data_IF_398710453039
#
_entry.id   IF_398710453039
#
_cell.length_a   1.000
_cell.length_b   1.000
_cell.length_c   1.000
_cell.angle_alpha   90.00
_cell.angle_beta   90.00
_cell.angle_gamma   90.00
#
_symmetry.space_group_name_H-M   'P 1'
#
loop_
_entity.id
_entity.type
_entity.pdbx_description
1 polymer ?
#
# COMPACT_ATOMS: atom_id res chain seq x y z
N UNK A 1 18.85 -38.11 9.72
CA UNK A 1 18.64 -37.16 8.90
C UNK A 1 17.43 -36.48 9.17
N UNK A 2 16.71 -36.13 8.41
CA UNK A 2 15.21 -35.53 8.80
C UNK A 2 14.25 -36.70 8.05
N UNK A 3 13.26 -37.27 8.24
CA UNK A 3 12.73 -38.48 7.89
C UNK A 3 11.28 -37.88 7.35
N UNK A 4 10.85 -36.49 7.86
CA UNK A 4 9.57 -36.36 7.93
C UNK A 4 9.16 -34.41 7.31
N UNK A 5 8.34 -34.59 6.21
CA UNK A 5 7.92 -33.12 6.00
C UNK A 5 6.39 -32.63 6.28
N UNK A 6 6.24 -32.08 7.03
CA UNK A 6 4.73 -31.78 7.43
C UNK A 6 4.56 -30.67 6.45
N UNK A 7 3.19 -30.93 5.92
CA UNK A 7 2.38 -30.03 5.04
C UNK A 7 1.28 -29.71 5.52
N UNK A 8 1.29 -28.02 5.20
CA UNK A 8 -0.30 -27.88 6.32
C UNK A 8 -0.48 -26.22 5.37
N UNK A 9 -1.19 -25.50 5.89
CA UNK A 9 -1.75 -24.11 5.65
C UNK A 9 -2.15 -23.91 3.81
N UNK A 10 -2.96 -25.36 3.30
CA UNK A 10 -2.55 -25.56 2.00
C UNK A 10 -4.13 -24.27 1.52
N UNK A 11 -3.51 -23.37 0.65
CA UNK A 11 -4.51 -21.63 0.46
C UNK A 11 -4.76 -21.52 -0.79
N UNK A 12 -5.94 -21.80 -1.09
CA UNK A 12 -6.37 -21.10 -2.58
C UNK A 12 -6.52 -20.08 -2.34
N UNK A 13 -6.13 -18.98 -3.08
CA UNK A 13 -6.21 -17.98 -3.31
C UNK A 13 -6.44 -17.52 -4.75
N UNK A 14 -7.44 -16.29 -4.71
CA UNK A 14 -7.21 -15.44 -6.10
C UNK A 14 -8.13 -13.63 -5.19
N UNK A 15 -7.53 -12.87 -6.22
CA UNK A 15 -8.11 -11.60 -5.81
C UNK A 15 -8.59 -11.30 -7.75
N UNK A 16 -9.70 -10.45 -7.50
CA UNK A 16 -10.37 -9.66 -8.68
C UNK A 16 -9.61 -8.06 -8.57
N UNK A 17 -9.06 -7.44 -9.16
CA UNK A 17 -8.84 -6.15 -8.82
C UNK A 17 -8.42 -5.48 -9.94
N UNK A 18 -9.69 -4.26 -9.79
CA UNK A 18 -9.26 -2.61 -10.43
C UNK A 18 -8.86 -2.01 -10.29
N UNK A 19 -7.62 -1.33 -10.79
CA UNK A 19 -7.15 0.26 -10.41
C UNK A 19 -7.71 1.21 -11.97
N UNK A 20 -8.13 2.31 -11.52
CA UNK A 20 -7.97 3.54 -12.61
C UNK A 20 -7.72 4.88 -11.74
N UNK A 21 -7.06 5.77 -12.58
CA UNK A 21 -6.66 6.78 -12.15
C UNK A 21 -6.29 8.06 -13.14
N UNK A 22 -5.81 8.93 -12.85
CA UNK A 22 -5.15 10.29 -13.64
C UNK A 22 -4.46 10.81 -12.64
N UNK A 23 -2.89 11.89 -13.38
CA UNK A 23 -2.13 12.57 -12.49
C UNK A 23 -2.20 13.76 -13.53
N UNK A 24 -2.35 14.83 -12.89
CA UNK A 24 -2.36 16.08 -13.87
C UNK A 24 -0.87 16.94 -13.10
N UNK A 25 0.01 17.36 -14.15
CA UNK A 25 1.08 18.42 -13.38
C UNK A 25 1.59 19.44 -14.29
N UNK A 26 2.14 20.58 -12.91
CA UNK A 26 2.43 21.63 -13.71
C UNK A 26 3.58 22.03 -13.42
N UNK A 27 4.40 22.43 -14.01
CA UNK A 27 5.72 22.74 -13.49
C UNK A 27 6.16 24.28 -13.74
N UNK A 28 6.49 24.85 -13.00
CA UNK A 28 7.18 26.77 -12.93
C UNK A 28 8.62 26.90 -12.50
N UNK A 29 9.15 27.62 -13.20
CA UNK A 29 10.58 27.97 -13.42
C UNK A 29 10.32 29.56 -12.63
N UNK A 30 11.08 29.95 -11.15
CA UNK A 30 10.74 31.07 -10.67
C UNK A 30 12.17 31.26 -10.20
N UNK A 31 11.90 32.49 -8.95
CA UNK A 31 12.89 32.68 -8.25
C UNK A 31 12.21 33.17 -6.53
N UNK A 32 13.01 32.77 -5.51
CA UNK A 32 12.57 33.13 -4.04
C UNK A 32 14.10 34.17 -3.94
N UNK A 33 14.14 35.14 -3.51
CA UNK A 33 14.70 36.35 -3.01
C UNK A 33 15.85 36.28 -4.46
N UNK A 34 15.60 36.28 -5.53
CA UNK A 34 16.68 36.68 -6.51
C UNK A 34 17.58 35.19 -7.27
N UNK A 35 16.84 34.34 -6.64
CA UNK A 35 17.33 32.75 -6.33
C UNK A 35 16.53 31.76 -7.71
N UNK A 36 16.95 31.24 -8.75
CA UNK A 36 16.26 30.24 -9.21
C UNK A 36 15.40 29.21 -8.30
N UNK A 37 14.40 29.19 -8.39
CA UNK A 37 13.28 28.16 -7.45
C UNK A 37 12.30 27.57 -8.56
N UNK A 38 12.74 25.90 -9.06
CA UNK A 38 11.90 25.25 -9.69
C UNK A 38 11.17 24.98 -8.98
N UNK A 39 9.74 25.06 -9.31
CA UNK A 39 8.14 24.37 -8.91
C UNK A 39 7.66 23.29 -9.79
N UNK A 40 7.43 22.13 -9.19
CA UNK A 40 6.28 21.23 -9.46
C UNK A 40 5.01 20.99 -8.80
N UNK A 41 3.96 20.67 -9.49
CA UNK A 41 2.52 20.70 -8.53
C UNK A 41 2.13 19.35 -9.14
N UNK A 42 0.86 18.54 -8.72
CA UNK A 42 -0.03 18.56 -9.01
C UNK A 42 -1.11 17.79 -8.53
N UNK A 43 -1.73 17.11 -8.91
CA UNK A 43 -3.29 16.48 -8.57
C UNK A 43 -3.05 15.10 -8.99
N UNK A 44 -3.71 13.99 -8.20
CA UNK A 44 -3.97 12.95 -8.68
C UNK A 44 -4.94 12.30 -7.83
N UNK A 45 -5.68 11.25 -9.16
CA UNK A 45 -6.88 10.70 -8.42
C UNK A 45 -6.87 9.59 -9.00
N UNK A 46 -7.72 8.64 -7.94
CA UNK A 46 -7.48 7.65 -7.70
C UNK A 46 -8.89 6.62 -7.62
N UNK A 47 -8.87 5.47 -7.89
CA UNK A 47 -10.06 4.40 -7.72
C UNK A 47 -9.54 3.01 -7.65
N UNK A 48 -9.09 2.35 -6.52
CA UNK A 48 -8.74 0.92 -6.65
C UNK A 48 -9.97 -0.10 -5.81
N UNK A 49 -10.51 -0.63 -6.87
CA UNK A 49 -11.35 -1.70 -6.08
C UNK A 49 -10.79 -3.32 -6.24
N UNK A 50 -10.65 -4.06 -5.04
CA UNK A 50 -10.45 -5.50 -5.06
C UNK A 50 -11.09 -6.45 -4.21
N UNK A 51 -11.43 -7.15 -4.59
CA UNK A 51 -12.51 -8.42 -4.26
C UNK A 51 -11.38 -9.35 -4.32
N UNK A 52 -11.50 -10.05 -2.98
CA UNK A 52 -10.67 -11.46 -2.50
C UNK A 52 -10.98 -12.82 -2.67
N UNK A 53 -11.17 -13.27 -2.36
CA UNK A 53 -11.55 -14.97 -2.72
C UNK A 53 -10.47 -16.19 -1.67
N UNK A 54 -9.96 -16.03 -0.49
CA UNK A 54 -9.84 -16.98 -0.09
C UNK A 54 -9.66 -17.89 0.54
N UNK A 55 -10.15 -18.88 0.27
CA UNK A 55 -9.53 -20.56 1.06
C UNK A 55 -8.50 -21.02 1.42
N UNK A 56 -8.76 -20.99 2.82
CA UNK A 56 -7.28 -21.65 3.80
C UNK A 56 -7.58 -22.41 4.44
N UNK A 57 -6.95 -23.94 4.54
CA UNK A 57 -7.00 -24.98 5.83
C UNK A 57 -5.67 -24.35 6.76
N UNK A 58 -6.27 -24.62 7.48
CA UNK A 58 -5.35 -24.28 9.17
C UNK A 58 -4.91 -25.56 10.05
N UNK A 59 -4.96 -26.35 9.16
CA UNK A 59 -4.36 -27.74 9.53
C UNK A 59 -2.86 -28.63 9.01
N UNK A 60 -2.95 -29.37 9.36
CA UNK A 60 -1.75 -30.20 9.23
C UNK A 60 -2.55 -30.89 7.86
N UNK A 61 -2.07 -30.83 6.50
CA UNK A 61 -2.95 -31.60 5.71
C UNK A 61 -1.89 -33.07 5.63
N UNK A 62 -1.01 -33.34 5.33
CA UNK A 62 -0.82 -34.75 5.37
C UNK A 62 0.84 -34.39 6.17
N UNK A 63 1.55 -34.99 6.01
CA UNK A 63 2.97 -35.74 6.44
C UNK A 63 3.65 -36.89 5.33
N UNK A 64 4.94 -36.15 4.81
CA UNK A 64 5.70 -37.44 3.63
C UNK A 64 7.11 -37.22 3.90
N UNK A 65 7.91 -38.13 2.98
CA UNK A 65 9.58 -38.51 3.55
C UNK A 65 9.84 -37.67 2.74
N UNK A 66 10.98 -36.98 2.87
CA UNK A 66 11.71 -35.97 2.10
C UNK A 66 12.28 -36.63 0.79
N UNK A 67 12.80 -38.05 0.64
CA UNK A 67 13.24 -38.77 0.26
C UNK A 67 12.92 -39.56 -0.73
N UNK A 68 11.17 -39.89 -0.16
CA UNK A 68 10.52 -40.82 -1.31
C UNK A 68 9.15 -40.15 -0.56
N UNK A 69 8.25 -39.49 -1.36
CA UNK A 69 6.97 -39.20 -1.59
C UNK A 69 6.27 -39.32 -2.70
N UNK A 70 4.95 -39.17 -2.35
CA UNK A 70 3.62 -38.84 -3.80
C UNK A 70 3.11 -38.05 -3.78
N UNK A 71 3.12 -37.42 -5.01
CA UNK A 71 2.69 -35.59 -5.00
C UNK A 71 0.99 -36.35 -4.95
N UNK A 72 0.49 -35.31 -4.46
CA UNK A 72 -1.10 -35.09 -4.27
C UNK A 72 -1.74 -34.35 -5.16
N UNK A 73 -2.95 -34.71 -5.24
CA UNK A 73 -3.85 -33.28 -5.79
C UNK A 73 -4.53 -32.46 -5.21
N UNK A 74 -4.01 -31.27 -5.22
CA UNK A 74 -4.64 -30.41 -4.70
C UNK A 74 -6.07 -29.95 -4.25
N UNK A 75 -6.87 -30.07 -4.83
CA UNK A 75 -8.38 -30.62 -4.67
C UNK A 75 -8.71 -31.54 -3.76
N UNK A 76 -8.04 -32.68 -4.18
CA UNK A 76 -8.31 -33.74 -3.60
C UNK A 76 -8.17 -33.66 -1.80
N UNK A 77 -7.38 -32.80 -1.14
CA UNK A 77 -6.91 -32.36 0.12
C UNK A 77 -8.67 -31.78 0.91
N UNK A 78 -8.86 -32.93 1.84
CA UNK A 78 -10.61 -32.30 2.42
C UNK A 78 -10.69 -30.94 3.02
N UNK A 79 -11.48 -30.55 2.84
CA UNK A 79 -11.94 -28.82 2.76
C UNK A 79 -11.47 -28.63 1.62
N UNK A 80 -10.80 -28.49 1.09
CA UNK A 80 -10.43 -27.79 -0.42
C UNK A 80 -11.87 -28.29 -1.62
N UNK A 81 -11.93 -27.21 -2.00
CA UNK A 81 -12.75 -27.39 -3.50
C UNK A 81 -12.36 -26.34 -4.63
N UNK A 82 -12.57 -26.84 -5.51
CA UNK A 82 -12.25 -25.80 -6.68
C UNK A 82 -13.91 -24.58 -6.16
N UNK A 83 -13.37 -23.71 -6.95
CA UNK A 83 -14.21 -22.56 -6.87
C UNK A 83 -13.70 -21.17 -6.42
N UNK A 84 -14.43 -20.14 -6.39
CA UNK A 84 -14.19 -18.44 -5.19
C UNK A 84 -15.23 -18.39 -4.79
N UNK A 85 -15.05 -17.91 -3.43
CA UNK A 85 -15.96 -17.80 -2.59
C UNK A 85 -15.66 -16.24 -2.27
N UNK A 86 -16.01 -14.78 -2.95
CA UNK A 86 -16.28 -14.06 -2.33
C UNK A 86 -15.91 -13.67 -1.02
N UNK A 87 -15.30 -13.38 -0.42
CA UNK A 87 -14.86 -12.74 1.35
C UNK A 87 -15.48 -11.27 1.30
N UNK A 88 -14.60 -10.21 0.85
CA UNK A 88 -14.68 -9.03 0.80
C UNK A 88 -14.05 -8.00 -0.56
N UNK A 89 -15.12 -6.91 -0.67
CA UNK A 89 -14.94 -5.77 -1.49
C UNK A 89 -14.30 -4.54 -0.75
N UNK A 90 -13.11 -4.26 -1.25
CA UNK A 90 -12.11 -3.01 -0.29
C UNK A 90 -12.41 -2.17 -1.69
N UNK A 91 -13.04 -1.02 -1.32
CA UNK A 91 -12.99 0.50 -2.51
C UNK A 91 -12.41 1.55 -1.87
N UNK A 92 -11.33 1.85 -2.40
CA UNK A 92 -10.12 2.59 -2.12
C UNK A 92 -10.23 4.11 -3.08
N UNK A 93 -10.84 5.18 -2.85
CA UNK A 93 -10.64 6.67 -3.39
C UNK A 93 -9.84 7.43 -2.91
N UNK A 94 -8.80 7.92 -3.56
CA UNK A 94 -7.52 8.62 -2.83
C UNK A 94 -7.57 9.44 -4.44
N UNK A 95 -7.95 10.98 -3.84
CA UNK A 95 -7.65 12.23 -4.05
C UNK A 95 -6.02 12.88 -3.39
N UNK A 96 -4.94 13.12 -4.30
CA UNK A 96 -3.89 13.39 -3.30
C UNK A 96 -3.49 15.34 -4.20
N UNK A 97 -3.00 16.29 -3.73
CA UNK A 97 -2.46 16.98 -3.63
C UNK A 97 -0.78 17.19 -3.84
N UNK A 98 0.05 17.64 -4.23
CA UNK A 98 1.58 17.70 -3.79
C UNK A 98 1.93 18.92 -4.52
N UNK A 99 3.17 19.28 -3.79
CA UNK A 99 4.12 20.40 -4.63
C UNK A 99 5.46 20.24 -3.84
N UNK A 100 6.88 20.36 -4.99
CA UNK A 100 7.52 19.99 -4.77
C UNK A 100 8.71 21.02 -5.01
N UNK A 101 9.39 21.66 -4.39
CA UNK A 101 10.68 22.80 -4.60
C UNK A 101 11.74 22.76 -4.66
N UNK A 102 12.29 22.98 -5.86
CA UNK A 102 14.23 22.82 -5.66
C UNK A 102 14.66 25.05 -5.81
N UNK A 103 15.03 24.81 -4.83
CA UNK A 103 15.61 26.53 -4.52
C UNK A 103 17.04 26.87 -4.51
N UNK A 104 17.86 27.20 -5.03
CA UNK A 104 19.24 27.56 -5.16
C UNK A 104 19.14 28.41 -3.79
N UNK A 105 19.96 28.16 -3.11
CA UNK A 105 20.49 28.70 -1.88
C UNK A 105 21.83 29.32 -1.90
N UNK A 106 22.56 29.01 -2.83
CA UNK A 106 24.21 29.51 -3.28
C UNK A 106 24.07 28.75 -4.57
N UNK A 107 25.02 29.13 -5.72
CA UNK A 107 25.19 28.56 -6.47
C UNK A 107 25.70 26.96 -6.76
N UNK A 108 25.94 26.79 -5.63
CA UNK A 108 26.76 25.30 -5.02
C UNK A 108 25.82 24.23 -4.16
N UNK A 109 24.66 24.93 -3.43
CA UNK A 109 23.93 24.60 -2.66
C UNK A 109 22.55 24.82 -2.78
N UNK A 110 21.82 23.70 -3.07
CA UNK A 110 20.55 23.77 -3.54
C UNK A 110 19.28 23.04 -2.04
N UNK A 111 18.34 23.96 -1.80
CA UNK A 111 17.34 23.59 -0.76
C UNK A 111 15.93 22.75 -1.80
N UNK A 112 15.51 21.56 -1.30
CA UNK A 112 14.77 20.52 -1.87
C UNK A 112 13.56 20.73 -0.81
N UNK A 113 12.28 20.93 -1.26
CA UNK A 113 11.17 20.59 -0.11
C UNK A 113 9.98 19.96 -1.45
N UNK A 114 9.32 19.56 -0.39
CA UNK A 114 8.18 19.17 -0.89
C UNK A 114 6.69 18.69 0.26
N UNK A 115 6.22 18.85 -0.30
CA UNK A 115 4.51 18.18 0.69
C UNK A 115 3.62 17.71 -0.04
N UNK A 116 2.93 16.56 0.23
CA UNK A 116 1.88 15.84 -0.29
C UNK A 116 0.64 15.79 0.81
N UNK A 117 -0.19 15.95 0.58
CA UNK A 117 -2.13 16.31 1.41
C UNK A 117 -2.32 14.76 0.47
N UNK A 118 -3.38 14.03 1.13
CA UNK A 118 -3.77 12.87 0.61
C UNK A 118 -5.47 12.69 1.65
N UNK A 119 -6.71 12.85 0.69
CA UNK A 119 -7.71 11.94 1.22
C UNK A 119 -8.37 11.16 0.12
N UNK A 120 -8.34 9.95 1.24
CA UNK A 120 -7.84 8.56 1.35
C UNK A 120 -9.65 8.02 2.12
N UNK A 121 -10.30 7.42 1.17
CA UNK A 121 -12.13 6.90 1.16
C UNK A 121 -12.00 5.63 1.19
N UNK A 122 -12.10 4.80 2.07
CA UNK A 122 -12.10 3.46 2.18
C UNK A 122 -13.56 2.85 2.75
N UNK A 123 -13.73 1.85 1.73
CA UNK A 123 -15.28 1.07 2.19
C UNK A 123 -15.32 -0.08 1.73
N UNK A 124 -15.56 -1.32 2.68
CA UNK A 124 -15.43 -2.50 2.82
C UNK A 124 -17.10 -3.05 2.42
N UNK A 125 -17.06 -3.93 1.47
CA UNK A 125 -18.52 -4.71 1.59
C UNK A 125 -18.29 -5.70 2.11
N UNK A 126 -19.21 -6.67 2.87
CA UNK A 126 -19.25 -8.17 3.33
C UNK A 126 -19.41 -8.63 2.13
N UNK A 127 -19.15 -9.59 2.11
CA UNK A 127 -19.58 -11.17 0.85
C UNK A 127 -20.04 -11.93 1.50
N UNK A 128 -20.03 -12.71 2.89
CA UNK A 128 -19.85 -13.25 3.59
C UNK A 128 -20.99 -12.69 5.10
N UNK A 129 -21.52 -14.02 6.09
CA UNK A 129 -22.79 -14.01 6.79
C UNK A 129 -21.76 -12.55 7.54
N UNK A 130 -23.34 -11.64 7.88
CA UNK A 130 -23.90 -10.91 8.48
C UNK A 130 -23.06 -10.90 9.98
N UNK A 131 -22.43 -10.61 10.86
CA UNK A 131 -22.33 -10.64 12.00
C UNK A 131 -21.84 -9.21 12.73
N UNK A 132 -21.39 -9.48 14.49
CA UNK A 132 -21.62 -7.99 14.95
C UNK A 132 -19.26 -7.82 14.52
N UNK A 133 -19.15 -8.90 14.62
CA UNK A 133 -17.79 -8.96 13.82
C UNK A 133 -17.37 -8.55 12.31
N UNK A 134 -18.20 -8.76 11.66
CA UNK A 134 -18.15 -8.63 10.18
C UNK A 134 -19.49 -8.29 9.81
N UNK A 135 -19.62 -7.25 9.92
CA UNK A 135 -20.91 -6.14 9.66
C UNK A 135 -21.11 -6.24 8.11
N UNK A 136 -22.07 -5.95 7.34
CA UNK A 136 -22.64 -5.47 5.85
C UNK A 136 -21.75 -4.48 5.42
N UNK A 137 -21.39 -3.77 6.09
CA UNK A 137 -20.39 -2.98 5.00
C UNK A 137 -19.85 -2.06 6.33
N UNK A 138 -18.51 -1.71 6.03
CA UNK A 138 -17.45 -0.29 7.00
C UNK A 138 -17.22 0.68 5.80
N UNK A 139 -16.96 1.97 6.63
CA UNK A 139 -16.13 3.18 5.57
C UNK A 139 -15.80 3.73 6.64
N UNK A 140 -13.94 4.17 6.38
CA UNK A 140 -13.53 5.20 6.62
C UNK A 140 -12.40 6.04 6.02
N UNK A 141 -12.59 7.60 6.24
CA UNK A 141 -11.30 8.26 5.65
C UNK A 141 -10.38 8.64 6.21
N UNK A 142 -8.84 8.75 5.49
CA UNK A 142 -7.48 9.19 6.33
C UNK A 142 -7.67 10.44 5.31
N UNK A 143 -6.21 11.06 6.04
CA UNK A 143 -6.10 12.20 5.66
C UNK A 143 -4.75 12.79 5.88
N UNK A 144 -3.79 11.75 5.24
CA UNK A 144 -2.30 11.97 5.76
C UNK A 144 -1.69 13.80 5.14
N UNK A 145 -1.10 14.37 6.07
CA UNK A 145 -0.13 15.14 5.37
C UNK A 145 1.27 14.80 5.51
N UNK A 146 2.42 14.24 4.46
CA UNK A 146 3.80 13.89 4.35
C UNK A 146 4.74 15.08 3.97
N UNK A 147 5.61 15.01 3.71
CA UNK A 147 6.79 15.84 3.98
C UNK A 147 8.09 15.81 3.28
N UNK A 148 8.84 16.24 2.78
CA UNK A 148 10.39 15.66 2.25
C UNK A 148 10.94 17.19 2.76
N UNK A 149 12.33 17.61 3.28
CA UNK A 149 13.15 18.29 3.31
C UNK A 149 14.38 17.88 2.81
N UNK A 150 15.50 18.58 2.24
CA UNK A 150 16.54 18.15 1.99
C UNK A 150 17.51 19.14 1.34
N UNK A 151 18.63 18.77 1.33
CA UNK A 151 19.65 19.51 0.68
C UNK A 151 20.41 18.99 -0.06
N UNK A 152 21.30 19.59 -1.10
CA UNK A 152 22.42 18.66 -2.35
C UNK A 152 23.25 19.90 -2.04
N UNK A 153 24.09 19.38 -2.04
CA UNK A 153 25.78 20.49 -2.09
C UNK A 153 27.33 19.57 -2.94
N UNK A 154 27.05 20.95 -4.00
CA UNK A 154 28.32 20.60 -5.01
C UNK A 154 29.49 20.82 -4.14
N UNK A 155 30.19 19.75 -3.23
CA UNK A 155 31.38 20.12 -2.83
C UNK A 155 32.65 20.14 -2.94
N UNK A 156 32.51 19.45 -4.34
CA UNK A 156 34.24 19.18 -5.54
C UNK A 156 33.57 19.36 -7.24
N UNK A 157 34.01 19.46 -7.64
CA UNK A 157 33.72 18.71 -9.15
C UNK A 157 33.74 17.41 -9.20
N UNK A 158 32.86 17.16 -9.71
CA UNK A 158 32.24 15.73 -9.70
C UNK A 158 31.62 15.23 -8.58
N UNK A 159 31.81 15.78 -7.32
CA UNK A 159 31.27 15.07 -6.06
C UNK A 159 30.49 16.33 -5.40
N UNK A 160 29.30 15.49 -4.95
CA UNK A 160 28.21 16.19 -4.17
C UNK A 160 27.37 15.37 -2.78
N UNK A 161 27.51 16.16 -1.88
CA UNK A 161 26.94 15.55 -0.55
C UNK A 161 25.33 16.19 -0.53
N UNK A 162 24.56 14.86 -0.09
CA UNK A 162 23.47 14.72 -0.21
C UNK A 162 22.67 14.67 1.53
N UNK A 163 21.59 15.29 1.82
CA UNK A 163 20.68 14.61 3.44
C UNK A 163 19.34 15.14 3.03
N UNK A 164 18.75 14.14 3.80
CA UNK A 164 17.51 14.44 3.59
C UNK A 164 16.68 14.14 4.43
N UNK A 165 15.47 14.49 5.11
CA UNK A 165 14.32 14.47 6.21
C UNK A 165 13.31 14.24 5.29
N UNK A 166 12.38 12.89 5.60
CA UNK A 166 10.63 12.73 4.98
C UNK A 166 9.85 11.75 5.87
N UNK A 167 8.94 12.28 5.94
CA UNK A 167 7.74 11.87 6.53
C UNK A 167 6.88 10.76 5.86
N UNK A 168 6.06 9.47 6.32
CA UNK A 168 5.14 8.82 5.54
C UNK A 168 4.25 8.89 6.19
N UNK A 169 2.70 7.85 5.63
CA UNK A 169 1.64 7.99 6.31
C UNK A 169 1.35 6.01 6.13
N UNK A 170 1.17 5.44 6.81
CA UNK A 170 1.24 3.83 6.82
C UNK A 170 -0.21 3.45 6.66
N UNK A 171 -0.63 2.33 6.04
CA UNK A 171 -1.98 1.93 6.26
C UNK A 171 -2.08 0.98 7.71
N UNK A 172 -3.47 0.86 8.20
CA UNK A 172 -3.44 -0.17 9.09
C UNK A 172 -3.07 -1.33 8.42
N UNK A 173 -2.23 -2.44 8.93
CA UNK A 173 -1.75 -3.48 8.77
C UNK A 173 -1.45 -3.60 7.08
N UNK A 174 -0.80 -2.68 6.84
CA UNK A 174 0.65 -2.48 5.77
C UNK A 174 -0.36 -2.00 4.53
N UNK A 175 -1.46 -2.39 4.14
CA UNK A 175 -2.37 -2.61 2.76
C UNK A 175 -3.98 -2.21 2.73
N UNK A 176 -4.14 -1.16 2.47
CA UNK A 176 -5.96 -0.72 2.42
C UNK A 176 -6.63 -1.64 1.72
N UNK A 177 -6.04 -2.45 0.80
CA UNK A 177 -6.95 -2.98 -0.67
C UNK A 177 -7.52 -4.25 -0.01
N UNK A 178 -6.86 -5.07 1.08
CA UNK A 178 -7.03 -6.15 1.69
C UNK A 178 -7.39 -6.35 3.33
N UNK A 179 -7.76 -4.84 3.86
CA UNK A 179 -7.61 -4.20 4.86
C UNK A 179 -9.17 -5.12 5.71
N UNK A 180 -9.41 -5.95 7.01
CA UNK A 180 -9.79 -6.67 7.34
C UNK A 180 -11.41 -5.43 8.00
N UNK A 181 -12.14 -5.71 8.34
CA UNK A 181 -13.03 -5.37 9.24
C UNK A 181 -12.61 -4.73 10.74
N UNK A 182 -11.52 -5.40 11.56
CA UNK A 182 -10.32 -5.49 12.64
C UNK A 182 -9.88 -4.05 12.54
N UNK A 183 -8.79 -4.45 11.31
CA UNK A 183 -7.79 -3.26 10.94
C UNK A 183 -8.50 -2.23 10.77
N UNK A 184 -9.75 -1.79 10.01
CA UNK A 184 -10.42 -0.52 9.67
C UNK A 184 -11.20 -0.12 10.95
N UNK A 185 -11.86 -0.99 12.29
CA UNK A 185 -12.48 -0.59 13.29
C UNK A 185 -11.61 0.14 14.14
N UNK A 186 -10.42 -0.49 14.93
CA UNK A 186 -9.58 -0.61 15.34
C UNK A 186 -8.76 0.65 15.10
N UNK A 187 -8.19 0.79 14.12
CA UNK A 187 -7.26 1.88 13.59
C UNK A 187 -7.86 3.40 13.18
N UNK A 188 -8.01 3.98 13.69
CA UNK A 188 -8.52 5.76 12.88
C UNK A 188 -7.18 6.34 12.86
N UNK A 189 -6.39 6.15 12.72
CA UNK A 189 -5.04 7.14 11.90
C UNK A 189 -4.06 6.30 10.75
N UNK A 190 -3.50 6.61 10.14
CA UNK A 190 -2.35 5.64 9.45
C UNK A 190 -1.28 6.67 10.18
N UNK A 191 -0.35 5.25 10.72
CA UNK A 191 0.83 5.29 11.04
C UNK A 191 1.92 6.59 10.58
N UNK A 192 2.20 7.38 11.46
CA UNK A 192 3.45 8.21 10.77
C UNK A 192 4.45 7.79 11.46
N UNK A 193 5.97 8.01 10.54
CA UNK A 193 6.92 7.62 10.69
C UNK A 193 7.84 8.84 9.50
#
# INVERSE_FOLDING_TARGET
GNSAVIRSAALLQRHDQRMIGNRTEATWNGQIAGRRSDWAFGLELSLNRQTRFPNSLSATVSSVNPYAFSTEQFFDIPGMAPGFRADRDNRIETAALYAENRTALTPALHLVTALRHERIALELTNRREVTAASPAAFARSYHPTTGRIGAVWDVAPGANLYAQYATAADPPSGVLSTASFADVRNNSALTTG
#
